data_IF_911661937489
#
_entry.id   IF_911661937489
#
_cell.length_a   1.000
_cell.length_b   1.000
_cell.length_c   1.000
_cell.angle_alpha   90.00
_cell.angle_beta   90.00
_cell.angle_gamma   90.00
#
_symmetry.space_group_name_H-M   'P 1'
#
loop_
_entity.id
_entity.type
_entity.pdbx_description
1 polymer ?
#
# COMPACT_ATOMS: atom_id res chain seq x y z
N UNK A 1 -35.62 15.08 -27.37
CA UNK A 1 -34.73 15.26 -28.77
C UNK A 1 -33.63 15.44 -28.79
N UNK A 2 -32.79 15.89 -27.83
CA UNK A 2 -31.52 16.62 -27.78
C UNK A 2 -30.02 16.04 -26.87
N UNK A 3 -30.38 14.77 -26.27
CA UNK A 3 -29.45 14.04 -26.46
C UNK A 3 -28.27 13.37 -27.10
N UNK A 4 -29.03 12.88 -28.31
CA UNK A 4 -28.13 12.27 -29.07
C UNK A 4 -27.65 12.90 -30.05
N UNK A 5 -27.47 14.21 -30.12
CA UNK A 5 -26.29 14.98 -30.64
C UNK A 5 -25.25 15.38 -30.20
N UNK A 6 -25.41 15.91 -28.79
CA UNK A 6 -24.59 15.95 -28.04
C UNK A 6 -23.62 15.03 -27.92
N UNK A 7 -24.37 13.50 -27.66
CA UNK A 7 -23.20 12.64 -27.81
C UNK A 7 -22.59 12.64 -28.62
N UNK A 8 -23.14 12.69 -30.22
CA UNK A 8 -22.04 12.14 -31.28
C UNK A 8 -21.11 13.46 -31.78
N UNK A 9 -21.69 14.54 -30.88
CA UNK A 9 -20.41 15.89 -31.14
C UNK A 9 -19.67 15.71 -30.06
N UNK A 10 -19.34 15.00 -28.91
CA UNK A 10 -18.63 14.47 -28.13
C UNK A 10 -17.58 13.16 -28.39
N UNK A 11 -18.23 12.74 -28.95
CA UNK A 11 -17.46 11.81 -29.34
C UNK A 11 -16.40 11.97 -30.99
N UNK A 12 -16.64 12.73 -31.31
CA UNK A 12 -16.14 13.28 -32.44
C UNK A 12 -14.62 14.23 -32.04
N UNK A 13 -14.76 14.57 -30.82
CA UNK A 13 -13.71 15.52 -29.91
C UNK A 13 -12.71 14.73 -29.33
N UNK A 14 -11.62 15.21 -29.75
CA UNK A 14 -10.15 13.77 -29.61
C UNK A 14 -10.08 13.19 -27.62
N UNK A 15 -10.48 14.70 -27.27
CA UNK A 15 -10.35 14.64 -25.86
C UNK A 15 -11.32 13.88 -25.03
N UNK A 16 -13.01 13.74 -25.53
CA UNK A 16 -13.36 12.95 -25.33
C UNK A 16 -13.22 11.37 -25.39
N UNK A 17 -12.83 10.74 -26.07
CA UNK A 17 -11.67 9.79 -26.39
C UNK A 17 -11.05 9.46 -24.79
N UNK A 18 -10.33 10.49 -24.32
CA UNK A 18 -9.18 10.08 -23.46
C UNK A 18 -10.22 9.83 -22.01
N UNK A 19 -10.97 11.29 -21.82
CA UNK A 19 -11.93 11.08 -20.72
C UNK A 19 -12.75 9.60 -20.40
N UNK A 20 -13.76 9.36 -21.98
CA UNK A 20 -14.15 8.08 -21.77
C UNK A 20 -13.22 6.70 -21.64
N UNK A 21 -12.04 6.83 -21.73
CA UNK A 21 -11.24 5.84 -21.29
C UNK A 21 -10.66 5.53 -20.11
N UNK A 22 -10.82 6.58 -19.24
CA UNK A 22 -10.47 6.57 -18.01
C UNK A 22 -11.12 5.77 -16.99
N UNK A 23 -12.39 5.71 -17.34
CA UNK A 23 -13.23 4.38 -16.11
C UNK A 23 -12.58 3.20 -15.95
N UNK A 24 -11.74 2.88 -17.41
CA UNK A 24 -11.12 1.46 -17.41
C UNK A 24 -9.71 1.50 -16.96
N UNK A 25 -9.19 2.56 -17.09
CA UNK A 25 -7.63 2.69 -16.32
C UNK A 25 -8.18 3.41 -14.54
N UNK A 26 -8.86 3.60 -14.19
CA UNK A 26 -9.19 3.67 -12.88
C UNK A 26 -8.81 2.38 -12.13
N UNK A 27 -10.18 1.47 -12.68
CA UNK A 27 -10.48 0.24 -12.38
C UNK A 27 -9.07 -0.91 -12.51
N UNK A 28 -8.60 -1.07 -13.19
CA UNK A 28 -7.27 -1.55 -13.48
C UNK A 28 -6.43 -0.60 -12.78
N UNK A 29 -6.01 0.53 -12.18
CA UNK A 29 -5.05 0.76 -11.42
C UNK A 29 -5.70 0.55 -9.72
N UNK A 30 -7.00 0.65 -9.78
CA UNK A 30 -7.74 0.07 -8.55
C UNK A 30 -7.34 -1.32 -8.06
N UNK A 31 -7.20 -2.28 -9.30
CA UNK A 31 -6.72 -3.67 -8.82
C UNK A 31 -5.65 -4.08 -8.90
N UNK A 32 -4.75 -3.56 -9.24
CA UNK A 32 -3.20 -2.87 -9.19
C UNK A 32 -3.24 -3.12 -7.59
N UNK A 33 -3.40 -1.67 -7.20
CA UNK A 33 -3.61 -1.00 -5.73
C UNK A 33 -3.70 -2.10 -4.57
N UNK A 34 -5.11 -2.59 -4.59
CA UNK A 34 -5.16 -3.97 -4.14
C UNK A 34 -4.97 -5.09 -3.71
N UNK A 35 -4.11 -5.90 -5.31
CA UNK A 35 -3.25 -6.67 -4.90
C UNK A 35 -1.65 -6.28 -4.34
N UNK A 36 -1.48 -5.35 -4.42
CA UNK A 36 -0.01 -4.59 -3.82
C UNK A 36 -0.12 -4.22 -2.34
N UNK A 37 -1.47 -3.89 -1.66
CA UNK A 37 -1.81 -3.92 -0.89
C UNK A 37 -1.93 -5.34 -0.10
N UNK A 38 -2.84 -6.34 -1.14
CA UNK A 38 -2.61 -7.34 -0.02
C UNK A 38 -1.37 -8.69 -0.07
N UNK A 39 -0.65 -7.93 -1.14
CA UNK A 39 0.83 -8.44 -0.72
C UNK A 39 1.94 -8.16 -0.03
N UNK A 40 1.10 -6.74 0.92
CA UNK A 40 2.00 -5.97 1.42
C UNK A 40 1.59 -6.28 2.89
N UNK A 41 0.05 -6.97 3.24
CA UNK A 41 -0.09 -7.34 3.93
C UNK A 41 0.35 -9.02 4.70
N UNK A 42 1.12 -9.73 3.70
CA UNK A 42 1.98 -10.84 3.55
C UNK A 42 3.24 -10.87 3.78
N UNK A 43 4.19 -9.50 3.51
CA UNK A 43 5.44 -9.13 3.56
C UNK A 43 5.63 -9.53 5.23
N UNK A 44 5.93 -10.57 5.41
CA UNK A 44 6.32 -10.69 7.30
C UNK A 44 7.66 -9.33 7.36
N UNK A 45 7.67 -8.96 8.59
CA UNK A 45 8.56 -8.04 8.86
C UNK A 45 9.70 -8.66 9.14
N UNK A 46 10.43 -9.32 7.96
CA UNK A 46 11.67 -10.03 8.10
C UNK A 46 12.31 -10.37 9.73
N UNK A 47 11.31 -10.74 10.36
CA UNK A 47 11.58 -11.52 11.51
C UNK A 47 10.28 -12.28 12.23
N UNK A 48 10.68 -14.13 12.23
CA UNK A 48 9.12 -14.82 13.18
C UNK A 48 9.66 -13.87 14.71
N UNK A 49 8.55 -14.18 15.18
CA UNK A 49 8.32 -13.62 16.83
C UNK A 49 9.21 -14.47 17.85
N UNK A 50 10.43 -13.57 18.29
CA UNK A 50 10.58 -14.72 18.81
C UNK A 50 10.50 -15.35 20.02
N UNK A 51 9.57 -15.25 20.13
CA UNK A 51 8.58 -16.14 21.83
C UNK A 51 7.65 -17.25 21.15
N UNK A 52 6.83 -16.82 19.65
CA UNK A 52 5.52 -17.73 19.46
C UNK A 52 5.93 -18.14 18.15
N UNK A 53 6.82 -17.33 17.05
CA UNK A 53 7.16 -17.72 15.88
C UNK A 53 6.40 -17.35 14.87
N UNK A 54 5.75 -16.66 15.25
CA UNK A 54 4.23 -16.19 14.99
C UNK A 54 4.61 -14.73 13.97
N UNK A 55 3.32 -14.46 13.14
CA UNK A 55 3.98 -13.11 12.39
C UNK A 55 3.89 -12.10 13.05
N UNK A 56 5.09 -11.18 12.54
CA UNK A 56 5.11 -9.84 13.12
C UNK A 56 4.61 -8.44 12.63
N UNK A 57 3.75 -7.52 12.37
CA UNK A 57 3.55 -6.34 11.75
C UNK A 57 3.96 -4.85 12.47
N UNK A 58 4.36 -4.27 10.95
CA UNK A 58 5.15 -2.91 11.64
C UNK A 58 3.58 -2.06 11.84
N UNK A 59 4.13 -1.37 13.42
CA UNK A 59 2.77 -0.61 14.05
C UNK A 59 3.48 0.92 14.31
N UNK A 60 4.73 0.97 14.19
CA UNK A 60 5.10 2.25 14.08
C UNK A 60 6.70 2.04 13.59
N UNK A 61 6.75 3.64 13.06
CA UNK A 61 8.50 3.62 12.18
C UNK A 61 8.68 5.03 12.43
N UNK A 62 9.95 4.88 13.35
CA UNK A 62 10.48 6.44 13.19
C UNK A 62 12.25 6.61 13.05
N UNK A 63 12.40 7.26 12.48
CA UNK A 63 13.67 7.77 12.32
C UNK A 63 14.53 7.39 13.28
N UNK A 64 15.84 6.82 12.87
CA UNK A 64 16.93 6.47 14.12
C UNK A 64 17.53 7.85 15.35
N UNK A 65 17.47 7.48 16.14
CA UNK A 65 17.61 8.64 16.80
C UNK A 65 19.49 9.41 16.72
N UNK A 66 19.64 7.99 16.22
CA UNK A 66 21.47 8.71 16.16
C UNK A 66 21.95 8.55 14.83
N UNK A 67 20.95 7.78 13.95
CA UNK A 67 21.38 7.18 12.95
C UNK A 67 20.36 7.61 11.63
N UNK A 68 19.70 8.30 11.75
CA UNK A 68 18.40 8.66 11.07
C UNK A 68 18.88 9.27 10.00
N UNK A 69 20.07 10.48 9.61
CA UNK A 69 20.64 11.21 8.75
C UNK A 69 21.27 10.08 7.61
N UNK A 70 21.20 9.24 8.14
CA UNK A 70 21.94 8.05 7.07
C UNK A 70 20.79 7.32 6.61
N UNK A 71 19.39 7.30 6.78
CA UNK A 71 18.76 6.87 6.19
C UNK A 71 18.32 5.39 7.09
N UNK A 72 18.86 5.10 8.68
CA UNK A 72 18.17 4.28 9.47
C UNK A 72 16.81 4.49 10.31
N UNK A 73 16.35 3.49 10.14
CA UNK A 73 14.73 4.06 10.81
C UNK A 73 14.47 2.95 12.08
N UNK A 74 13.81 2.77 13.07
CA UNK A 74 13.63 2.04 13.88
C UNK A 74 12.26 1.80 13.97
N UNK A 75 11.73 0.44 13.39
CA UNK A 75 10.75 -0.42 13.20
C UNK A 75 9.90 -0.70 14.79
N UNK A 76 8.68 -0.38 15.08
CA UNK A 76 8.42 -1.46 16.05
C UNK A 76 7.11 -1.81 15.91
N UNK A 77 7.31 -3.34 15.62
CA UNK A 77 6.87 -4.56 15.31
C UNK A 77 5.96 -5.11 16.37
N UNK A 78 4.56 -5.73 16.55
CA UNK A 78 3.83 -6.12 16.89
C UNK A 78 3.34 -8.01 16.63
N UNK A 79 3.77 -8.68 17.22
CA UNK A 79 2.97 -9.79 17.04
C UNK A 79 1.36 -10.28 16.93
N UNK A 80 1.58 -10.28 15.72
CA UNK A 80 0.00 -11.13 15.07
C UNK A 80 -0.66 -11.89 15.69
N UNK A 81 -0.14 -12.73 16.78
CA UNK A 81 -0.45 -13.97 17.43
C UNK A 81 -1.46 -13.51 18.77
N UNK A 82 -2.64 -13.66 18.94
CA UNK A 82 -3.58 -13.15 20.06
C UNK A 82 -2.94 -13.86 21.13
N UNK A 83 -2.46 -14.80 21.13
CA UNK A 83 -2.12 -15.73 22.45
C UNK A 83 -0.85 -14.86 22.58
N UNK A 84 0.08 -14.10 21.83
CA UNK A 84 1.20 -13.63 22.23
C UNK A 84 1.54 -11.91 22.79
N UNK A 85 1.01 -11.12 21.65
CA UNK A 85 1.19 -9.96 21.57
C UNK A 85 2.22 -8.88 21.81
N UNK A 86 3.14 -9.82 22.03
CA UNK A 86 4.83 -9.30 22.45
C UNK A 86 5.04 -8.02 21.29
N UNK A 87 5.71 -6.68 21.30
CA UNK A 87 6.65 -5.70 21.08
C UNK A 87 7.82 -6.06 20.75
N UNK A 88 8.27 -6.26 19.90
CA UNK A 88 9.79 -5.61 19.47
C UNK A 88 10.25 -4.71 18.94
N UNK A 89 11.28 -4.36 19.03
CA UNK A 89 12.29 -3.20 18.13
C UNK A 89 12.89 -3.64 17.04
N UNK A 90 12.95 -3.08 15.95
CA UNK A 90 14.43 -3.44 14.96
C UNK A 90 14.75 -2.09 13.98
N UNK A 91 15.92 -2.43 13.97
CA UNK A 91 16.65 -1.23 12.94
C UNK A 91 16.95 -1.60 11.88
N UNK A 92 16.14 -0.77 10.80
CA UNK A 92 15.76 -1.39 9.11
C UNK A 92 16.80 -0.39 8.69
N UNK A 93 17.54 -0.70 7.39
CA UNK A 93 18.19 0.92 6.91
C UNK A 93 17.40 0.81 5.20
N UNK A 94 17.11 2.24 4.97
CA UNK A 94 16.27 2.96 3.97
C UNK A 94 17.21 2.41 2.81
#
# INVERSE_FOLDING_TARGET
MINFDVMKALEALPIWKRVSALPDRVDALERRLRALEASRATVPSSGACRFCHGSLRVIDEQPHPSLGVVGMKVLTLQCQNPSCGKTTTKNEKD
#
